data_IF_350771025310
#
_entry.id   IF_350771025310
#
_cell.length_a   1.000
_cell.length_b   1.000
_cell.length_c   1.000
_cell.angle_alpha   90.00
_cell.angle_beta   90.00
_cell.angle_gamma   90.00
#
_symmetry.space_group_name_H-M   'P 1'
#
loop_
_entity.id
_entity.type
_entity.pdbx_description
1 polymer ?
#
# COMPACT_ATOMS: atom_id res chain seq x y z
N UNK A 1 -12.77 -16.04 9.89
CA UNK A 1 -13.35 -14.79 10.76
C UNK A 1 -12.04 -13.89 10.31
N UNK A 2 -11.08 -14.25 10.36
CA UNK A 2 -10.22 -13.24 10.36
C UNK A 2 -9.58 -11.83 9.16
N UNK A 3 -10.13 -12.85 7.98
CA UNK A 3 -9.73 -11.73 7.24
C UNK A 3 -11.09 -10.72 6.89
N UNK A 4 -11.98 -10.52 7.21
CA UNK A 4 -13.25 -9.44 7.31
C UNK A 4 -12.69 -8.32 8.17
N UNK A 5 -12.06 -8.91 9.47
CA UNK A 5 -11.35 -7.83 10.84
C UNK A 5 -10.37 -7.15 10.12
N UNK A 6 -9.74 -7.44 9.22
CA UNK A 6 -8.19 -7.08 8.72
C UNK A 6 -9.22 -5.50 7.80
N UNK A 7 -9.58 -5.95 7.05
CA UNK A 7 -10.40 -5.77 6.00
C UNK A 7 -11.25 -4.54 6.43
N UNK A 8 -11.80 -4.48 7.42
CA UNK A 8 -13.01 -4.01 8.26
C UNK A 8 -12.12 -2.20 8.55
N UNK A 9 -10.98 -2.99 9.25
CA UNK A 9 -9.82 -1.99 10.03
C UNK A 9 -9.29 -1.18 9.58
N UNK A 10 -8.72 -1.69 8.78
CA UNK A 10 -7.78 -0.71 7.23
C UNK A 10 -8.89 -0.18 6.69
N UNK A 11 -10.08 -0.29 6.43
CA UNK A 11 -11.02 0.54 5.85
C UNK A 11 -11.19 1.95 7.16
N UNK A 12 -11.46 1.49 7.93
CA UNK A 12 -11.62 2.12 9.15
C UNK A 12 -10.98 3.34 10.24
N UNK A 13 -9.51 2.80 10.11
CA UNK A 13 -8.15 3.56 9.96
C UNK A 13 -8.17 5.05 8.28
N UNK A 14 -8.68 4.55 7.70
CA UNK A 14 -8.67 5.66 6.22
C UNK A 14 -9.72 6.41 5.96
N UNK A 15 -10.93 5.89 6.53
CA UNK A 15 -12.38 6.83 6.58
C UNK A 15 -12.28 7.97 7.76
N UNK A 16 -11.50 8.19 8.90
CA UNK A 16 -11.63 9.14 9.68
C UNK A 16 -10.31 10.62 9.53
N UNK A 17 -9.85 11.24 8.53
CA UNK A 17 -9.22 12.06 8.69
C UNK A 17 -7.68 11.47 8.62
N UNK A 18 -7.44 10.44 8.48
CA UNK A 18 -6.09 9.67 8.06
C UNK A 18 -5.34 10.48 6.28
N UNK A 19 -4.26 10.56 6.54
CA UNK A 19 -3.85 11.11 5.58
C UNK A 19 -3.17 9.42 4.66
N UNK A 20 -3.65 9.29 3.72
CA UNK A 20 -3.57 8.24 2.83
C UNK A 20 -2.04 7.79 2.28
N UNK A 21 -1.08 9.17 2.40
CA UNK A 21 0.04 9.40 2.49
C UNK A 21 0.91 9.41 3.42
N UNK A 22 0.45 9.27 4.33
CA UNK A 22 1.60 9.09 5.91
C UNK A 22 2.14 8.49 5.90
N UNK A 23 3.73 9.00 5.58
CA UNK A 23 4.44 8.06 5.89
C UNK A 23 5.17 8.06 7.16
N UNK A 24 5.43 6.72 7.86
CA UNK A 24 5.28 6.04 9.47
C UNK A 24 6.13 4.93 9.40
N UNK A 25 7.28 4.54 9.82
CA UNK A 25 8.29 3.29 10.41
C UNK A 25 8.55 2.56 9.52
N UNK A 26 9.20 1.67 10.08
CA UNK A 26 10.02 0.69 8.87
C UNK A 26 9.10 0.80 7.19
N UNK A 27 8.03 0.14 7.12
CA UNK A 27 7.35 0.08 5.76
C UNK A 27 7.15 1.56 4.71
N UNK A 28 7.39 2.42 5.26
CA UNK A 28 6.72 4.02 4.81
C UNK A 28 5.56 4.16 5.18
N UNK A 29 4.79 4.19 4.25
CA UNK A 29 3.32 4.41 3.55
C UNK A 29 2.36 3.00 3.94
N UNK A 30 1.31 2.99 4.25
CA UNK A 30 0.18 1.72 3.39
C UNK A 30 0.42 1.11 2.11
N UNK A 31 0.79 1.96 1.70
CA UNK A 31 0.64 1.32 -0.47
C UNK A 31 2.15 0.70 -0.34
N UNK A 32 3.59 1.35 0.39
CA UNK A 32 4.45 0.48 0.01
C UNK A 32 4.45 -0.78 0.63
N UNK A 33 3.90 -0.67 2.41
CA UNK A 33 3.90 -2.25 3.46
C UNK A 33 2.62 -3.39 2.53
N UNK A 34 1.64 -2.60 1.81
CA UNK A 34 0.77 -3.63 0.47
C UNK A 34 1.32 -4.13 -0.39
N UNK A 35 1.82 -3.20 -1.05
CA UNK A 35 3.33 -3.74 -2.31
C UNK A 35 4.37 -4.51 -1.89
N UNK A 36 5.12 -4.58 -0.96
CA UNK A 36 6.06 -5.46 -0.30
C UNK A 36 4.93 -6.64 0.31
N UNK A 37 4.11 -6.49 0.58
CA UNK A 37 3.05 -7.90 1.09
C UNK A 37 2.71 -8.88 0.05
N UNK A 38 2.44 -8.35 -0.72
CA UNK A 38 1.78 -9.05 -2.09
C UNK A 38 0.33 -8.55 -2.02
N UNK A 39 -0.27 -8.37 -1.17
CA UNK A 39 -1.47 -7.59 -1.21
C UNK A 39 -2.28 -6.39 -1.85
N UNK A 40 -2.23 -6.91 -3.32
CA UNK A 40 -3.28 -6.98 -4.90
C UNK A 40 -4.38 -6.03 -4.70
N UNK A 41 -5.14 -6.46 -3.94
CA UNK A 41 -6.52 -5.83 -3.63
C UNK A 41 -6.81 -4.39 -2.25
N UNK A 42 -6.10 -4.61 -1.60
CA UNK A 42 -4.85 -3.52 -1.07
C UNK A 42 -4.48 -2.25 -1.54
N UNK A 43 -3.51 -2.49 -2.62
CA UNK A 43 -3.07 -1.46 -2.95
C UNK A 43 -4.07 -1.04 -4.82
N UNK A 44 -4.66 -1.50 -5.23
CA UNK A 44 -6.12 -1.79 -6.10
C UNK A 44 -7.28 -0.48 -5.07
N UNK A 45 -7.51 -0.55 -4.31
CA UNK A 45 -8.32 0.29 -3.20
C UNK A 45 -7.35 1.07 -2.78
N UNK A 46 -6.18 1.62 -2.42
CA UNK A 46 -5.18 2.57 -1.78
C UNK A 46 -4.84 3.69 -3.32
N UNK A 47 -4.57 3.02 -4.46
CA UNK A 47 -4.69 3.90 -5.56
C UNK A 47 -5.84 4.49 -5.79
N UNK A 48 -7.18 3.63 -5.94
CA UNK A 48 -8.45 4.42 -5.96
C UNK A 48 -8.78 5.48 -5.58
N UNK A 49 -8.43 5.38 -4.01
CA UNK A 49 -8.62 6.11 -2.98
C UNK A 49 -7.48 7.71 -3.08
N UNK A 50 -6.23 7.86 -3.54
CA UNK A 50 -6.04 9.24 -4.14
C UNK A 50 -4.26 8.95 -3.79
N UNK A 51 -3.96 7.44 -3.02
CA UNK A 51 -2.63 7.27 -2.99
C UNK A 51 -1.70 7.88 -3.68
N UNK A 52 -0.55 8.25 -3.36
CA UNK A 52 0.91 8.63 -4.36
C UNK A 52 1.42 7.79 -3.96
N UNK A 53 1.84 7.20 -5.61
CA UNK A 53 2.95 6.25 -5.83
C UNK A 53 4.44 6.40 -5.86
N UNK A 54 4.40 7.55 -5.80
CA UNK A 54 5.68 7.93 -5.73
C UNK A 54 6.65 8.40 -4.59
N UNK A 55 5.83 8.72 -3.10
CA UNK A 55 6.11 8.58 -2.23
C UNK A 55 7.30 7.54 -1.98
N UNK A 56 8.23 8.16 -0.99
CA UNK A 56 9.44 8.08 -0.49
C UNK A 56 9.61 7.49 1.20
N UNK A 57 9.30 6.39 1.59
CA UNK A 57 9.61 6.09 2.99
C UNK A 57 9.90 4.68 3.08
N UNK A 58 10.21 4.74 4.51
CA UNK A 58 10.85 3.13 5.45
C UNK A 58 11.86 2.48 4.68
N UNK A 59 12.19 1.42 4.25
CA UNK A 59 13.77 0.80 3.68
C UNK A 59 13.45 0.44 1.94
N UNK A 60 12.21 0.36 1.64
CA UNK A 60 11.98 0.18 0.38
C UNK A 60 11.92 0.79 -0.53
N UNK A 61 12.56 2.47 0.01
CA UNK A 61 12.38 3.13 -1.32
C UNK A 61 10.95 3.71 -1.43
N UNK A 62 10.00 3.55 -2.96
CA UNK A 62 8.84 3.61 -2.96
C UNK A 62 8.08 2.24 -3.26
N UNK A 63 6.39 2.51 -3.76
CA UNK A 63 5.45 1.81 -3.55
C UNK A 63 6.06 0.86 -4.79
N UNK A 64 6.62 1.08 -5.84
CA UNK A 64 7.10 0.27 -6.83
C UNK A 64 8.34 -0.69 -6.31
N UNK A 65 9.58 -0.07 -5.74
CA UNK A 65 10.14 -0.67 -5.09
C UNK A 65 10.34 -1.66 -4.35
N UNK A 66 9.08 -1.51 -3.19
CA UNK A 66 8.53 -2.24 -2.51
C UNK A 66 8.18 -3.41 -3.32
N UNK A 67 6.84 -3.18 -4.02
CA UNK A 67 6.52 -4.67 -4.87
C UNK A 67 7.66 -5.67 -5.34
N UNK A 68 8.43 -5.06 -6.15
CA UNK A 68 9.60 -5.36 -7.03
C UNK A 68 10.65 -6.50 -5.88
N UNK A 69 10.75 -5.79 -4.58
CA UNK A 69 11.75 -6.14 -2.91
C UNK A 69 10.51 -7.55 -3.06
N UNK A 70 9.51 -7.64 -3.02
CA UNK A 70 8.50 -9.08 -2.43
C UNK A 70 8.28 -10.10 -3.67
N UNK A 71 9.09 -9.68 -5.16
CA UNK A 71 8.56 -10.47 -5.85
C UNK A 71 7.07 -10.23 -6.79
N UNK A 72 6.40 -9.33 -6.49
CA UNK A 72 5.09 -9.51 -6.60
C UNK A 72 4.82 -8.44 -8.12
N UNK A 73 4.93 -9.54 -9.28
CA UNK A 73 4.61 -8.75 -10.37
C UNK A 73 3.48 -7.84 -10.76
N UNK A 74 2.30 -8.79 -10.44
CA UNK A 74 1.17 -8.15 -10.70
C UNK A 74 1.07 -6.82 -10.11
N UNK A 75 1.59 -6.62 -8.86
CA UNK A 75 1.17 -4.99 -7.95
C UNK A 75 2.64 -4.48 -9.12
N UNK A 76 3.69 -4.86 -9.67
CA UNK A 76 4.88 -4.37 -10.28
C UNK A 76 3.95 -3.54 -11.34
N UNK A 77 2.83 -4.09 -12.43
CA UNK A 77 2.19 -4.26 -13.45
C UNK A 77 1.29 -3.01 -12.91
N UNK A 78 0.91 -3.47 -12.56
CA UNK A 78 -0.36 -2.50 -11.71
C UNK A 78 -0.16 -1.11 -10.82
N UNK A 79 0.81 -0.84 -10.57
CA UNK A 79 1.71 0.42 -10.35
C UNK A 79 2.06 1.27 -11.20
N UNK A 80 2.97 0.84 -12.61
CA UNK A 80 2.97 1.06 -13.75
C UNK A 80 2.30 1.63 -14.69
N UNK A 81 0.70 1.19 -14.58
CA UNK A 81 -0.25 1.07 -15.14
C UNK A 81 -1.02 2.19 -14.67
N UNK A 82 -0.68 2.92 -13.34
CA UNK A 82 -1.49 3.70 -12.56
C UNK A 82 -1.01 4.85 -12.19
#
# INVERSE_FOLDING_TARGET
AALLGLKIVSQRLLDRNGNINAVGGKFGNALQAASHKGHEATVRLLIKRGADINIKGGEYGNALQAASTGDHEAIVRLLIES
#
